data_IF_262956921152
#
_entry.id   IF_262956921152
#
_cell.length_a   1.000
_cell.length_b   1.000
_cell.length_c   1.000
_cell.angle_alpha   90.00
_cell.angle_beta   90.00
_cell.angle_gamma   90.00
#
_symmetry.space_group_name_H-M   'P 1'
#
loop_
_entity.id
_entity.type
_entity.pdbx_description
1 polymer ?
#
# COMPACT_ATOMS: atom_id res chain seq x y z
N UNK A 1 13.19 -26.84 18.23
CA UNK A 1 11.25 -26.38 17.86
C UNK A 1 11.73 -25.14 17.87
N UNK A 2 10.47 -24.78 16.96
CA UNK A 2 10.71 -23.19 16.55
C UNK A 2 10.09 -22.37 17.72
N UNK A 3 10.52 -20.94 17.82
CA UNK A 3 10.33 -20.25 18.70
C UNK A 3 9.04 -20.23 18.72
N UNK A 4 7.79 -20.17 18.00
CA UNK A 4 6.86 -19.80 17.49
C UNK A 4 5.92 -21.05 18.71
N UNK A 5 6.50 -22.22 18.71
CA UNK A 5 5.60 -22.93 19.00
C UNK A 5 5.95 -23.49 20.52
N UNK A 6 7.26 -23.01 20.96
CA UNK A 6 7.87 -22.45 22.04
C UNK A 6 6.89 -21.58 23.04
N UNK A 7 6.45 -20.70 22.14
CA UNK A 7 5.59 -19.48 22.87
C UNK A 7 4.09 -19.69 22.79
N UNK A 8 3.66 -20.86 22.45
CA UNK A 8 2.39 -21.12 21.88
C UNK A 8 2.10 -22.20 23.11
N UNK A 9 2.62 -22.79 23.16
CA UNK A 9 3.01 -23.75 24.46
C UNK A 9 3.59 -23.17 25.82
N UNK A 10 4.32 -22.04 26.15
CA UNK A 10 3.89 -21.68 27.64
C UNK A 10 3.05 -20.42 27.79
N UNK A 11 2.41 -20.08 26.30
CA UNK A 11 1.41 -19.31 26.77
C UNK A 11 -0.44 -20.08 26.56
N UNK A 12 -0.03 -21.47 26.29
CA UNK A 12 -1.38 -22.11 25.97
C UNK A 12 -2.58 -22.06 26.76
N UNK A 13 -2.46 -21.56 28.03
CA UNK A 13 -3.78 -21.07 28.72
C UNK A 13 -4.91 -19.92 28.29
N UNK A 14 -3.83 -19.38 27.59
CA UNK A 14 -3.92 -17.80 26.98
C UNK A 14 -4.12 -18.02 25.42
N UNK A 15 -3.70 -18.87 25.03
CA UNK A 15 -4.27 -19.13 23.59
C UNK A 15 -5.35 -20.23 23.70
N UNK A 16 -5.36 -21.09 24.50
CA UNK A 16 -6.87 -21.81 24.09
C UNK A 16 -8.07 -20.68 24.70
N UNK A 17 -7.82 -20.11 25.39
CA UNK A 17 -9.01 -18.94 25.83
C UNK A 17 -9.64 -17.75 24.65
N UNK A 18 -8.30 -17.34 23.98
CA UNK A 18 -8.68 -16.71 22.25
C UNK A 18 -9.00 -17.87 21.30
N UNK A 19 -8.70 -19.29 21.37
CA UNK A 19 -8.93 -19.95 19.68
C UNK A 19 -10.08 -20.40 20.25
N UNK A 20 -11.02 -20.97 21.48
CA UNK A 20 -11.78 -21.33 21.98
C UNK A 20 -13.01 -20.36 22.68
N UNK A 21 -12.60 -19.27 22.32
CA UNK A 21 -13.56 -17.96 23.25
C UNK A 21 -14.87 -18.68 22.78
N UNK A 22 -16.13 -18.33 23.82
CA UNK A 22 -17.52 -18.74 23.79
C UNK A 22 -17.91 -18.00 22.78
N UNK A 23 -17.60 -16.59 22.03
CA UNK A 23 -18.17 -16.08 21.17
C UNK A 23 -18.21 -16.89 20.08
N UNK A 24 -16.86 -17.42 19.77
CA UNK A 24 -15.92 -18.14 18.39
C UNK A 24 -17.23 -19.48 18.42
N UNK A 25 -16.78 -20.15 19.87
CA UNK A 25 -17.50 -21.90 19.58
C UNK A 25 -19.35 -21.44 19.54
N UNK A 26 -19.59 -20.33 20.27
CA UNK A 26 -21.12 -19.83 19.69
C UNK A 26 -21.77 -19.87 17.93
N UNK A 27 -20.63 -19.08 17.53
CA UNK A 27 -20.51 -18.88 16.01
C UNK A 27 -20.93 -20.47 14.98
N UNK A 28 -19.68 -21.64 16.11
CA UNK A 28 -19.24 -22.57 15.48
C UNK A 28 -20.35 -23.70 15.30
N UNK A 29 -20.92 -23.62 16.55
CA UNK A 29 -22.40 -24.26 17.06
C UNK A 29 -23.73 -24.08 17.07
N UNK A 30 -23.90 -22.92 16.08
CA UNK A 30 -25.28 -22.15 16.21
C UNK A 30 -25.90 -21.45 17.32
N UNK A 31 -25.40 -21.49 18.51
CA UNK A 31 -25.87 -20.88 19.57
C UNK A 31 -25.48 -19.28 19.69
N UNK A 32 -24.40 -18.90 19.24
CA UNK A 32 -24.24 -17.27 19.03
C UNK A 32 -25.70 -16.37 19.46
N UNK A 33 -25.35 -15.51 20.13
CA UNK A 33 -26.88 -14.67 20.00
C UNK A 33 -25.89 -13.26 18.64
N UNK A 34 -27.44 -13.50 18.25
CA UNK A 34 -27.13 -12.63 17.33
C UNK A 34 -27.36 -10.92 17.73
N UNK A 35 -27.24 -10.60 18.41
CA UNK A 35 -27.22 -8.80 19.02
C UNK A 35 -25.59 -9.09 19.39
N UNK A 36 -24.82 -10.06 20.11
CA UNK A 36 -23.78 -9.72 20.18
C UNK A 36 -22.27 -10.43 18.64
N UNK A 37 -23.35 -10.90 17.48
CA UNK A 37 -22.83 -11.39 16.68
C UNK A 37 -23.18 -9.48 15.43
N UNK A 38 -24.01 -9.19 16.06
CA UNK A 38 -24.14 -7.30 15.50
C UNK A 38 -23.64 -6.40 15.66
N UNK A 39 -22.95 -6.72 17.23
CA UNK A 39 -22.03 -6.02 17.63
C UNK A 39 -20.58 -5.68 17.26
N UNK A 40 -20.60 -6.95 17.12
CA UNK A 40 -18.98 -7.63 16.38
C UNK A 40 -19.26 -7.12 15.27
N UNK A 41 -20.06 -7.25 14.75
CA UNK A 41 -19.84 -6.71 13.25
C UNK A 41 -19.97 -5.03 12.80
N UNK A 42 -21.34 -4.99 13.67
CA UNK A 42 -20.69 -3.29 13.43
C UNK A 42 -19.56 -2.68 14.38
N UNK A 43 -19.34 -3.28 15.19
CA UNK A 43 -17.17 -3.00 15.39
C UNK A 43 -16.48 -2.68 14.77
N UNK A 44 -16.79 -4.23 13.27
CA UNK A 44 -15.78 -4.19 12.41
C UNK A 44 -16.01 -3.04 11.22
N UNK A 45 -17.63 -2.34 10.99
CA UNK A 45 -17.55 -1.58 9.79
C UNK A 45 -18.16 -0.51 10.91
N UNK A 46 -18.21 0.24 11.70
CA UNK A 46 -17.95 1.35 12.46
C UNK A 46 -16.78 2.42 11.93
N UNK A 47 -17.40 3.25 10.90
CA UNK A 47 -16.57 4.65 11.05
C UNK A 47 -15.07 4.55 10.08
N UNK A 48 -14.75 3.27 9.38
CA UNK A 48 -13.67 3.55 8.19
C UNK A 48 -13.98 2.53 7.57
N UNK A 49 -13.77 2.43 5.97
CA UNK A 49 -13.02 1.90 4.93
C UNK A 49 -11.80 1.37 6.32
N UNK A 50 -11.07 0.70 6.79
CA UNK A 50 -10.64 0.75 7.37
C UNK A 50 -8.93 0.77 6.90
N UNK A 51 -8.14 1.50 7.01
CA UNK A 51 -7.23 2.35 6.34
C UNK A 51 -6.22 0.72 6.14
N UNK A 52 -6.21 -0.20 6.72
CA UNK A 52 -6.53 -1.44 6.64
C UNK A 52 -6.34 -2.40 5.17
N UNK A 53 -8.27 -2.15 5.04
CA UNK A 53 -8.62 -2.71 4.04
C UNK A 53 -8.16 -2.38 2.59
N UNK A 54 -7.95 -0.33 2.44
CA UNK A 54 -7.29 -0.22 1.59
C UNK A 54 -6.29 -0.08 1.03
N UNK A 55 -4.91 -0.10 2.67
CA UNK A 55 -3.35 -0.93 2.09
C UNK A 55 -3.50 -2.26 1.87
N UNK A 56 -4.32 -3.32 2.20
CA UNK A 56 -4.56 -4.33 1.96
C UNK A 56 -4.90 -4.55 0.21
N UNK A 57 -5.18 -4.01 -0.16
CA UNK A 57 -6.05 -3.47 -1.48
C UNK A 57 -4.85 -3.38 -2.29
N UNK A 58 -4.16 -2.32 -1.96
CA UNK A 58 -2.62 -1.69 -2.60
C UNK A 58 -1.33 -3.11 -2.24
N UNK A 59 -1.73 -3.80 -1.66
CA UNK A 59 -0.43 -4.91 -1.23
C UNK A 59 -0.80 -5.90 -2.09
N UNK A 60 -2.22 -5.91 -2.12
CA UNK A 60 -2.83 -7.48 -2.92
C UNK A 60 -2.97 -7.01 -4.64
N UNK A 61 -2.47 -5.48 -4.64
CA UNK A 61 -2.00 -5.13 -6.23
C UNK A 61 -1.00 -5.16 -7.09
N UNK A 62 -0.13 -5.02 -5.52
CA UNK A 62 1.59 -4.82 -5.55
C UNK A 62 1.65 -6.73 -5.83
N UNK A 63 1.37 -7.67 -4.75
CA UNK A 63 1.49 -9.17 -5.58
C UNK A 63 1.16 -9.18 -7.64
N UNK A 64 0.42 -9.01 -7.49
CA UNK A 64 -0.51 -9.09 -9.38
C UNK A 64 0.72 -7.97 -9.87
N UNK A 65 0.89 -6.64 -9.86
CA UNK A 65 2.23 -5.86 -9.93
C UNK A 65 3.72 -6.89 -10.40
N UNK A 66 4.28 -7.30 -9.43
CA UNK A 66 5.34 -8.31 -9.34
C UNK A 66 5.13 -9.44 -10.21
N UNK A 67 4.01 -9.94 -10.17
CA UNK A 67 3.68 -11.18 -11.71
C UNK A 67 3.93 -10.88 -13.09
N UNK A 68 3.26 -9.55 -12.88
CA UNK A 68 3.02 -8.39 -14.20
C UNK A 68 4.39 -7.74 -14.66
N UNK A 69 5.67 -7.20 -13.94
CA UNK A 69 6.87 -6.89 -14.09
C UNK A 69 7.92 -8.03 -14.37
N UNK A 70 7.39 -9.10 -13.65
CA UNK A 70 8.36 -10.45 -14.86
C UNK A 70 7.60 -10.94 -15.92
N UNK A 71 6.91 -10.97 -15.99
CA UNK A 71 5.92 -11.07 -17.51
C UNK A 71 6.55 -10.30 -18.37
N UNK A 72 6.75 -9.06 -18.03
CA UNK A 72 7.31 -7.95 -19.16
C UNK A 72 8.69 -8.18 -19.14
N UNK A 73 9.32 -8.14 -18.30
CA UNK A 73 10.65 -8.30 -18.37
C UNK A 73 11.31 -9.46 -19.11
N UNK A 74 10.10 -11.05 -18.88
CA UNK A 74 10.55 -11.74 -19.64
C UNK A 74 10.01 -11.77 -20.97
N UNK A 75 9.17 -10.79 -21.58
CA UNK A 75 8.62 -10.47 -23.44
C UNK A 75 10.00 -9.38 -23.29
N UNK A 76 10.38 -8.33 -22.98
CA UNK A 76 11.86 -7.29 -23.36
C UNK A 76 12.97 -8.33 -23.18
N UNK A 77 12.71 -9.63 -22.91
CA UNK A 77 14.45 -9.92 -22.46
C UNK A 77 15.37 -9.22 -21.15
N UNK A 78 14.29 -8.74 -20.66
CA UNK A 78 15.34 -7.96 -19.82
C UNK A 78 15.46 -8.69 -17.93
N UNK A 79 16.61 -9.23 -18.10
CA UNK A 79 17.03 -10.21 -16.57
C UNK A 79 17.15 -9.34 -15.61
N UNK A 80 16.07 -10.01 -14.59
CA UNK A 80 15.42 -9.18 -13.21
C UNK A 80 16.86 -9.58 -12.04
N UNK A 81 17.30 -10.86 -12.75
CA UNK A 81 18.38 -11.21 -11.57
C UNK A 81 19.66 -11.05 -11.61
N UNK A 82 20.42 -10.18 -10.53
CA UNK A 82 21.10 -9.71 -10.53
C UNK A 82 21.33 -8.28 -10.90
N UNK A 83 20.42 -7.70 -11.04
CA UNK A 83 20.67 -6.03 -10.98
C UNK A 83 20.93 -5.35 -10.15
N UNK A 84 21.77 -4.49 -9.71
CA UNK A 84 22.55 -4.09 -8.51
C UNK A 84 21.42 -2.95 -8.82
N UNK A 85 20.70 -2.55 -7.33
CA UNK A 85 19.84 -1.28 -6.85
C UNK A 85 20.98 -0.25 -7.18
N UNK A 86 20.81 1.19 -7.80
CA UNK A 86 21.09 2.00 -7.89
C UNK A 86 20.90 2.98 -6.81
N UNK A 87 21.89 3.87 -6.94
CA UNK A 87 21.75 5.11 -5.11
C UNK A 87 20.79 5.49 -4.73
N UNK A 88 19.67 6.20 -5.82
CA UNK A 88 18.26 6.75 -6.30
C UNK A 88 17.57 5.19 -5.53
N UNK A 89 17.77 4.27 -5.88
CA UNK A 89 16.28 3.44 -5.80
C UNK A 89 16.80 2.77 -3.83
N UNK A 90 17.92 2.79 -3.22
CA UNK A 90 18.41 2.75 -2.36
C UNK A 90 18.12 3.74 -0.91
N UNK A 91 18.08 5.03 -1.69
CA UNK A 91 17.94 6.24 -0.96
C UNK A 91 16.19 6.34 -1.04
N UNK A 92 15.73 6.12 -1.77
CA UNK A 92 14.25 5.75 -1.78
C UNK A 92 13.54 4.86 -0.85
N UNK A 93 14.26 3.35 -0.56
CA UNK A 93 13.99 2.37 0.16
C UNK A 93 14.21 2.76 1.68
N UNK A 94 15.03 4.16 1.74
CA UNK A 94 15.16 4.53 3.14
C UNK A 94 14.11 4.84 3.72
N UNK A 95 13.19 5.92 3.00
CA UNK A 95 11.82 6.56 3.19
C UNK A 95 10.74 5.76 4.39
N UNK A 96 10.90 4.60 3.91
CA UNK A 96 10.01 3.29 4.50
C UNK A 96 10.22 2.72 5.42
N UNK A 97 11.16 3.07 6.64
CA UNK A 97 11.53 2.74 7.63
C UNK A 97 10.35 2.57 8.58
N UNK A 98 10.65 1.89 10.17
CA UNK A 98 9.80 1.45 10.71
C UNK A 98 9.37 2.39 11.90
N UNK A 99 10.49 3.95 11.86
CA UNK A 99 10.92 4.69 12.87
C UNK A 99 9.99 6.01 12.45
N UNK A 100 9.26 5.86 11.18
CA UNK A 100 8.19 7.34 10.43
C UNK A 100 7.21 7.16 11.31
N UNK A 101 6.77 8.52 11.68
CA UNK A 101 5.29 8.51 12.17
C UNK A 101 4.28 8.19 11.17
N UNK A 102 2.94 7.85 11.39
CA UNK A 102 1.79 7.44 10.36
C UNK A 102 1.52 8.50 9.47
N UNK A 103 1.52 9.42 9.52
CA UNK A 103 0.69 10.91 9.02
C UNK A 103 2.04 11.15 7.72
N UNK A 104 3.37 10.78 8.03
CA UNK A 104 4.32 11.15 7.22
C UNK A 104 4.54 9.97 6.55
N UNK A 105 4.01 8.36 7.10
CA UNK A 105 4.59 7.43 5.79
C UNK A 105 3.11 7.34 5.07
N UNK A 106 2.11 7.54 5.43
CA UNK A 106 1.33 7.59 4.08
C UNK A 106 0.91 8.88 3.54
N UNK A 107 1.71 9.90 3.96
CA UNK A 107 1.57 11.04 2.94
C UNK A 107 3.00 10.55 1.86
N UNK A 108 3.62 9.87 2.10
CA UNK A 108 4.97 10.20 1.49
C UNK A 108 3.86 8.43 0.25
N UNK A 109 3.30 7.28 1.02
CA UNK A 109 3.12 6.60 -0.04
C UNK A 109 2.00 7.16 -0.61
N UNK A 110 0.91 7.71 -0.52
CA UNK A 110 0.50 8.61 -1.21
C UNK A 110 0.76 9.52 -2.50
N UNK A 111 1.73 10.19 -2.20
CA UNK A 111 2.34 10.72 -3.31
C UNK A 111 2.89 10.02 -4.51
N UNK A 112 3.52 8.94 -3.79
CA UNK A 112 3.92 7.79 -4.57
C UNK A 112 3.03 7.06 -6.05
N UNK A 113 2.16 6.97 -5.19
CA UNK A 113 0.98 6.19 -6.43
C UNK A 113 0.17 7.21 -7.02
N UNK A 114 0.01 8.95 -6.16
CA UNK A 114 -0.61 9.56 -7.37
C UNK A 114 0.78 10.24 -7.89
N UNK A 115 1.63 10.30 -8.40
CA UNK A 115 2.53 10.92 -9.29
C UNK A 115 3.04 9.84 -10.46
N UNK A 116 2.08 8.75 -10.12
CA UNK A 116 2.40 7.30 -10.98
C UNK A 116 0.57 7.83 -11.80
N UNK A 117 -0.22 7.75 -11.14
CA UNK A 117 -1.48 7.51 -11.84
C UNK A 117 -1.73 8.95 -12.46
N UNK A 118 -0.99 10.26 -12.13
CA UNK A 118 -1.14 11.50 -12.98
C UNK A 118 -0.66 11.28 -14.04
N UNK A 119 1.03 11.19 -13.79
CA UNK A 119 1.90 10.88 -14.96
C UNK A 119 1.43 10.13 -16.35
N UNK A 120 0.81 8.49 -15.80
CA UNK A 120 0.22 7.63 -16.82
C UNK A 120 -1.10 7.87 -17.43
N UNK A 121 -2.19 8.78 -16.81
CA UNK A 121 -3.37 9.58 -17.19
C UNK A 121 -3.10 10.18 -18.76
N UNK A 122 -2.35 11.32 -18.38
CA UNK A 122 -1.56 11.88 -19.57
C UNK A 122 -1.34 11.10 -20.81
N UNK A 123 -0.75 10.09 -20.80
CA UNK A 123 -0.92 9.21 -21.87
C UNK A 123 -1.94 8.48 -21.98
N UNK A 124 -3.11 8.58 -21.34
CA UNK A 124 -4.28 8.14 -22.17
C UNK A 124 -5.55 9.39 -22.63
N UNK A 125 -5.09 10.75 -22.02
CA UNK A 125 -5.73 11.57 -22.58
C UNK A 125 -5.87 11.71 -24.35
N UNK A 126 -7.27 11.94 -24.92
CA UNK A 126 -7.95 12.50 -26.04
C UNK A 126 -6.49 12.73 -27.03
N UNK A 127 -5.79 13.24 -26.94
CA UNK A 127 -4.56 13.88 -27.71
C UNK A 127 -3.28 13.19 -27.87
N UNK A 128 -3.07 12.04 -26.99
CA UNK A 128 -2.04 11.41 -26.92
C UNK A 128 -1.76 10.48 -27.91
N UNK A 129 -0.29 10.46 -27.88
CA UNK A 129 0.25 9.14 -28.98
C UNK A 129 0.90 8.05 -28.96
N UNK A 130 0.12 7.71 -27.26
CA UNK A 130 0.88 6.52 -26.37
C UNK A 130 1.09 5.31 -27.63
N UNK A 131 2.58 4.84 -28.01
CA UNK A 131 2.54 3.51 -28.56
C UNK A 131 1.75 2.69 -28.03
N UNK A 132 1.43 1.55 -28.75
CA UNK A 132 -0.31 1.17 -28.42
C UNK A 132 0.98 -0.21 -27.97
N UNK A 133 1.84 -0.88 -28.01
CA UNK A 133 2.88 -1.48 -27.14
C UNK A 133 2.67 -1.05 -25.51
N UNK A 134 2.49 -0.22 -25.24
CA UNK A 134 3.07 0.29 -23.83
C UNK A 134 1.18 0.96 -23.45
N UNK A 135 0.20 0.84 -24.45
CA UNK A 135 -0.99 1.20 -23.92
C UNK A 135 -1.65 0.19 -22.54
N UNK A 136 -1.65 -0.55 -22.54
CA UNK A 136 -1.60 -1.63 -21.27
C UNK A 136 -1.06 -1.73 -19.93
N UNK A 137 0.20 -0.98 -19.97
CA UNK A 137 1.03 -0.12 -18.80
C UNK A 137 0.49 1.64 -18.74
N UNK A 138 0.17 2.13 -19.54
CA UNK A 138 -0.80 3.59 -18.91
C UNK A 138 -2.34 3.27 -18.77
N UNK A 139 -2.72 2.22 -19.15
CA UNK A 139 -4.15 1.78 -18.39
C UNK A 139 -4.10 1.45 -17.21
N UNK A 140 -2.80 0.82 -16.60
CA UNK A 140 -2.71 0.37 -15.15
C UNK A 140 -2.79 1.57 -14.27
N UNK A 141 -2.10 2.15 -14.52
CA UNK A 141 -1.48 3.55 -13.53
C UNK A 141 -2.44 4.74 -13.72
N UNK A 142 -2.97 4.72 -15.32
CA UNK A 142 -3.77 5.96 -15.47
C UNK A 142 -5.36 5.60 -15.40
N UNK A 143 -5.54 4.39 -15.46
CA UNK A 143 -7.04 3.87 -15.11
C UNK A 143 -8.30 4.82 -13.96
N UNK A 144 -9.08 5.15 -14.31
CA UNK A 144 -9.63 5.76 -13.49
C UNK A 144 -10.29 5.33 -11.93
N UNK A 145 -9.86 3.78 -12.04
CA UNK A 145 -9.80 2.86 -10.96
C UNK A 145 -8.76 3.62 -10.04
N UNK A 146 -7.40 3.55 -10.67
CA UNK A 146 -6.69 3.65 -9.82
C UNK A 146 -6.40 4.92 -9.70
N UNK A 147 -7.18 6.09 -10.22
CA UNK A 147 -7.29 7.47 -10.04
C UNK A 147 -8.19 7.77 -8.25
N UNK A 148 -9.29 6.54 -8.56
CA UNK A 148 -10.14 6.61 -6.96
C UNK A 148 -9.30 5.95 -5.74
N UNK A 149 -8.34 4.67 -6.46
CA UNK A 149 -7.38 4.46 -4.96
C UNK A 149 -6.88 5.37 -4.65
N UNK A 150 -5.45 6.41 -5.43
CA UNK A 150 -5.23 7.02 -4.84
C UNK A 150 -5.66 8.02 -3.90
N UNK A 151 -7.31 8.85 -4.50
CA UNK A 151 -7.85 9.83 -3.86
C UNK A 151 -8.49 9.09 -2.59
N UNK A 152 -8.58 7.78 -2.15
CA UNK A 152 -8.92 7.20 -0.72
C UNK A 152 -7.32 7.49 -0.32
N UNK A 153 -6.28 7.28 -0.54
CA UNK A 153 -4.83 7.63 0.21
C UNK A 153 -4.68 9.03 0.38
N UNK A 154 -5.34 9.94 -0.70
CA UNK A 154 -5.16 11.29 -0.26
C UNK A 154 -5.96 11.46 0.86
N UNK A 155 -7.87 10.89 1.12
CA UNK A 155 -8.55 11.34 2.34
C UNK A 155 -7.29 10.71 3.80
N UNK A 156 -6.82 9.58 3.40
CA UNK A 156 -6.55 8.89 4.66
C UNK A 156 -5.34 10.35 5.36
N UNK A 157 -4.31 10.43 4.18
CA UNK A 157 -2.95 11.48 4.53
C UNK A 157 -4.11 12.49 5.28
N UNK A 158 -4.95 13.49 4.40
CA UNK A 158 -5.42 14.45 5.16
C UNK A 158 -6.20 14.37 6.54
N UNK A 159 -6.76 13.36 6.48
CA UNK A 159 -7.58 12.74 7.92
C UNK A 159 -6.14 12.96 8.91
N UNK A 160 -5.37 12.45 8.78
CA UNK A 160 -3.77 12.08 9.41
C UNK A 160 -3.46 13.55 9.87
N UNK A 161 -2.97 14.60 8.96
CA UNK A 161 -2.27 15.83 8.79
C UNK A 161 -3.61 16.81 9.84
N UNK A 162 -4.65 16.43 9.37
CA UNK A 162 -5.82 17.51 10.38
C UNK A 162 -5.47 17.42 11.61
N UNK A 163 -5.18 16.39 12.40
CA UNK A 163 -4.77 15.92 13.70
C UNK A 163 -3.52 16.09 14.70
N UNK A 164 -2.65 16.14 13.15
CA UNK A 164 -1.24 16.03 13.25
C UNK A 164 -0.88 17.68 14.24
N UNK A 165 0.36 17.18 14.97
CA UNK A 165 1.36 18.11 15.37
C UNK A 165 2.11 19.25 14.11
N UNK A 166 2.52 20.27 14.21
CA UNK A 166 2.82 21.04 13.14
C UNK A 166 4.34 20.82 13.32
N UNK A 167 5.39 19.67 13.80
CA UNK A 167 6.46 19.57 13.48
C UNK A 167 5.99 17.87 12.76
N UNK A 168 4.90 17.25 12.73
CA UNK A 168 4.58 16.14 12.14
C UNK A 168 4.02 16.73 10.71
N UNK A 169 3.31 17.81 10.14
CA UNK A 169 3.04 18.34 9.41
C UNK A 169 4.47 18.93 8.81
N UNK A 170 4.94 19.25 9.07
CA UNK A 170 6.05 20.07 8.77
C UNK A 170 7.31 18.79 7.93
N UNK A 171 7.17 17.60 8.79
CA UNK A 171 7.89 16.61 8.34
C UNK A 171 7.15 15.75 7.34
N UNK A 172 6.31 15.73 7.08
CA UNK A 172 4.77 15.28 6.02
C UNK A 172 5.58 15.91 4.76
N UNK A 173 5.46 17.21 5.07
CA UNK A 173 6.05 18.19 3.48
C UNK A 173 7.53 17.86 3.71
N UNK A 174 8.02 17.70 3.88
CA UNK A 174 9.16 17.27 4.02
C UNK A 174 9.41 15.79 2.90
N UNK A 175 8.61 14.98 3.72
CA UNK A 175 8.47 13.69 3.01
C UNK A 175 8.07 13.60 1.84
N UNK A 176 6.92 14.81 1.27
CA UNK A 176 6.27 15.33 0.49
C UNK A 176 7.12 15.33 -1.04
N UNK A 177 7.88 15.92 -0.50
CA UNK A 177 9.09 17.21 -1.56
C UNK A 177 10.15 15.95 -1.62
N UNK A 178 10.51 15.32 -0.55
CA UNK A 178 11.75 14.43 -0.83
C UNK A 178 11.43 13.35 -2.45
N UNK A 179 10.07 12.52 -1.61
CA UNK A 179 9.56 11.51 -2.73
C UNK A 179 9.34 12.26 -4.77
N UNK A 180 8.96 13.53 -4.33
CA UNK A 180 8.77 14.11 -5.52
C UNK A 180 10.30 14.60 -6.68
N UNK A 181 11.54 14.88 -5.86
CA UNK A 181 12.63 14.96 -5.98
C UNK A 181 13.89 13.13 -6.24
N UNK A 182 12.91 12.55 -5.74
CA UNK A 182 13.43 10.88 -5.69
C UNK A 182 12.77 10.63 -7.28
N UNK A 183 11.17 10.34 -7.60
CA UNK A 183 10.32 10.66 -8.49
C UNK A 183 11.05 11.15 -10.05
N UNK A 184 11.43 12.34 -10.19
CA UNK A 184 12.15 12.69 -10.52
C UNK A 184 13.56 12.41 -11.22
N UNK A 185 14.25 12.03 -10.15
CA UNK A 185 15.54 11.55 -10.30
C UNK A 185 15.49 9.94 -11.19
N UNK A 186 14.18 8.96 -10.47
CA UNK A 186 13.91 8.29 -11.24
C UNK A 186 13.29 8.33 -12.73
N UNK A 187 12.74 9.24 -13.21
CA UNK A 187 12.63 9.39 -14.36
C UNK A 187 13.79 9.75 -15.26
N UNK A 188 14.63 10.51 -14.28
CA UNK A 188 15.84 10.72 -15.70
C UNK A 188 16.56 9.47 -15.81
N UNK A 189 16.56 8.56 -14.99
CA UNK A 189 17.30 7.27 -15.61
C UNK A 189 17.21 6.66 -16.43
N UNK A 190 15.82 6.99 -16.66
CA UNK A 190 15.06 6.37 -17.81
C UNK A 190 15.56 6.93 -19.10
N UNK A 191 15.94 8.22 -19.30
CA UNK A 191 15.81 9.19 -20.77
C UNK A 191 17.57 8.74 -21.23
N UNK A 192 18.46 7.84 -20.78
CA UNK A 192 19.82 8.14 -20.50
C UNK A 192 20.47 9.44 -20.60
N UNK A 193 21.85 9.47 -20.71
CA UNK A 193 22.37 10.77 -20.40
C UNK A 193 22.42 11.91 -21.39
#
# INVERSE_FOLDING_TARGET
>A
MGRIASWVKSHRPMYDRATQHPFVIGISDGSVDLSAFRRWLAWKQSDDESDMEILLGGMASLSDELAWFRKEASKWDVKLVGIVPQKANLEYCSLMLPEVDYAVAITAFWAIETVYQESFSLCLDNGSKTPEELMETCQRWGSANFGHYCRSLQKIADRCLEKASSDIIQKAEEAFVCVLEHEVNFWNMSCGE
#
